data_IF_348642732772
#
_entry.id   IF_348642732772
#
_cell.length_a   1.000
_cell.length_b   1.000
_cell.length_c   1.000
_cell.angle_alpha   90.00
_cell.angle_beta   90.00
_cell.angle_gamma   90.00
#
_symmetry.space_group_name_H-M   'P 1'
#
loop_
_entity.id
_entity.type
_entity.pdbx_description
1 polymer ?
#
# COMPACT_ATOMS: atom_id res chain seq x y z
N UNK A 1 15.20 20.73 31.38
CA UNK A 1 15.73 20.18 29.77
C UNK A 1 15.82 20.23 29.06
N UNK A 2 17.06 20.09 28.32
CA UNK A 2 17.41 20.52 26.76
C UNK A 2 16.64 20.25 26.25
N UNK A 3 15.51 21.19 25.40
CA UNK A 3 14.90 20.95 24.50
C UNK A 3 16.25 20.28 23.00
N UNK A 4 15.77 19.32 23.19
CA UNK A 4 15.81 18.31 21.67
C UNK A 4 15.22 18.80 20.34
N UNK A 5 16.13 20.29 20.07
CA UNK A 5 16.04 21.15 18.80
C UNK A 5 16.39 20.21 17.76
N UNK A 6 15.50 19.72 16.53
CA UNK A 6 15.69 19.21 15.15
C UNK A 6 16.32 20.09 14.77
N UNK A 7 18.03 19.50 14.31
CA UNK A 7 18.52 20.27 13.61
C UNK A 7 18.19 21.09 12.34
N UNK A 8 17.29 20.49 11.26
CA UNK A 8 17.07 21.16 10.24
C UNK A 8 15.87 22.48 10.62
N UNK A 9 15.31 22.57 12.00
CA UNK A 9 14.65 23.80 12.46
C UNK A 9 15.20 24.38 12.82
N UNK A 10 16.77 24.62 13.03
CA UNK A 10 17.25 25.45 13.69
C UNK A 10 17.83 26.39 12.93
N UNK A 11 17.03 27.91 13.38
CA UNK A 11 16.66 28.91 12.54
C UNK A 11 18.20 29.71 12.23
N UNK A 12 19.53 29.02 12.83
CA UNK A 12 20.63 29.90 13.16
C UNK A 12 21.50 29.53 11.51
N UNK A 13 20.94 28.76 11.71
CA UNK A 13 21.35 27.74 9.95
C UNK A 13 20.31 28.28 8.75
N UNK A 14 19.93 28.81 8.85
CA UNK A 14 18.91 29.85 7.24
C UNK A 14 19.41 30.55 6.62
N UNK A 15 19.69 30.64 5.82
CA UNK A 15 19.59 31.39 4.67
C UNK A 15 18.24 32.28 3.79
N UNK A 16 18.56 32.97 3.06
CA UNK A 16 17.64 33.50 2.31
C UNK A 16 16.47 33.28 1.39
N UNK A 17 17.09 32.29 1.38
CA UNK A 17 16.52 31.01 0.31
C UNK A 17 15.40 29.83 0.85
N UNK A 18 15.41 29.81 2.70
CA UNK A 18 14.67 28.92 3.15
C UNK A 18 13.27 29.06 3.26
N UNK A 19 13.20 30.37 3.33
CA UNK A 19 11.95 30.57 3.07
C UNK A 19 11.34 31.23 1.53
N UNK A 20 10.37 30.60 1.31
CA UNK A 20 9.73 30.64 -0.23
C UNK A 20 8.70 30.68 -0.27
N UNK A 21 7.64 30.65 -2.05
CA UNK A 21 6.51 30.82 -2.03
C UNK A 21 6.37 29.79 -3.00
N UNK A 22 4.96 29.25 -2.94
CA UNK A 22 4.39 28.40 -3.52
C UNK A 22 3.40 28.30 -4.28
N UNK A 23 2.94 28.26 -5.48
CA UNK A 23 1.53 28.55 -6.27
C UNK A 23 0.60 27.82 -5.49
N UNK A 24 -1.01 27.80 -4.90
CA UNK A 24 -1.09 27.34 -4.66
C UNK A 24 -2.53 26.60 -5.97
N UNK A 25 -2.30 25.50 -6.32
CA UNK A 25 -2.60 24.37 -7.89
C UNK A 25 -4.38 24.39 -7.87
N UNK A 26 -4.77 24.37 -6.16
CA UNK A 26 -6.85 25.09 -6.32
C UNK A 26 -6.98 26.43 -6.83
N UNK A 27 -5.66 27.09 -6.37
CA UNK A 27 -7.31 28.70 -6.14
C UNK A 27 -5.49 29.99 -6.57
N UNK A 28 -4.73 29.55 -7.26
CA UNK A 28 -3.32 30.80 -7.48
C UNK A 28 -2.75 31.23 -6.70
N UNK A 29 -3.30 31.39 -5.33
CA UNK A 29 -2.72 31.87 -4.21
C UNK A 29 -1.33 31.37 -4.04
N UNK A 30 -0.04 32.10 -4.00
CA UNK A 30 0.79 32.45 -3.13
C UNK A 30 1.10 32.29 -1.64
N UNK A 31 1.54 30.87 -1.43
CA UNK A 31 1.54 30.48 0.07
C UNK A 31 3.21 30.10 0.47
N UNK A 32 3.07 30.95 1.30
CA UNK A 32 4.91 30.88 1.92
C UNK A 32 4.94 29.70 3.05
N UNK A 33 6.36 29.21 2.82
CA UNK A 33 6.82 28.17 3.08
C UNK A 33 7.53 28.02 3.59
N UNK A 34 8.28 27.43 4.73
CA UNK A 34 9.40 27.13 5.59
C UNK A 34 9.85 25.93 4.82
N UNK A 35 11.22 25.61 4.61
CA UNK A 35 12.33 24.73 4.01
C UNK A 35 11.76 23.50 4.66
N UNK A 36 11.14 23.61 6.27
CA UNK A 36 11.17 22.56 6.86
C UNK A 36 9.75 22.17 7.23
N UNK A 37 8.91 22.94 7.01
CA UNK A 37 7.21 22.48 6.32
C UNK A 37 7.25 21.41 5.25
N UNK A 38 6.86 20.19 5.86
CA UNK A 38 6.32 19.33 4.96
C UNK A 38 4.89 19.88 3.72
N UNK A 39 4.16 20.20 4.33
CA UNK A 39 2.24 20.68 4.02
C UNK A 39 2.29 21.63 4.88
N UNK A 40 1.14 23.09 3.93
CA UNK A 40 0.62 24.20 4.62
C UNK A 40 -0.72 24.14 3.74
N UNK A 41 -1.67 24.83 5.14
CA UNK A 41 -3.18 25.06 4.52
C UNK A 41 -2.79 26.48 4.25
N UNK A 42 -3.44 26.84 2.77
CA UNK A 42 -3.82 27.70 1.61
C UNK A 42 -4.65 28.65 2.46
N UNK A 43 -4.30 30.14 2.85
CA UNK A 43 -4.87 31.09 3.62
C UNK A 43 -6.13 30.98 2.67
N UNK A 44 -6.33 30.77 1.31
CA UNK A 44 -7.26 31.47 0.36
C UNK A 44 -8.77 30.43 0.59
N UNK A 45 -8.05 29.26 0.33
CA UNK A 45 -8.93 28.41 -0.22
C UNK A 45 -9.10 26.97 0.79
N UNK A 46 -8.39 27.07 1.69
CA UNK A 46 -8.09 26.07 2.73
C UNK A 46 -7.29 24.77 2.33
N UNK A 47 -7.29 24.65 0.96
CA UNK A 47 -6.61 23.41 0.07
C UNK A 47 -5.28 22.84 1.26
N UNK A 48 -4.35 21.58 1.32
CA UNK A 48 -3.39 21.50 1.21
C UNK A 48 -2.52 21.57 0.38
N UNK A 49 -1.24 22.44 0.23
CA UNK A 49 -0.80 22.70 -0.11
C UNK A 49 1.06 21.99 0.29
N UNK A 50 1.40 21.16 -0.67
CA UNK A 50 2.93 20.21 -0.39
C UNK A 50 3.98 21.22 -0.62
N UNK A 51 4.99 20.84 0.05
CA UNK A 51 6.13 21.89 0.02
C UNK A 51 6.94 21.02 -1.13
N UNK A 52 7.19 21.83 -2.29
CA UNK A 52 7.75 20.96 -3.58
C UNK A 52 9.89 21.37 -3.24
N UNK A 53 10.40 21.82 -2.64
CA UNK A 53 11.59 22.17 -2.33
C UNK A 53 12.13 20.99 -0.88
N UNK A 54 11.08 20.28 -0.45
CA UNK A 54 11.11 19.59 0.62
C UNK A 54 12.04 18.37 0.70
N UNK A 55 13.43 18.59 1.63
CA UNK A 55 14.75 18.04 1.19
C UNK A 55 14.50 16.94 2.04
N UNK A 56 14.38 15.50 1.77
CA UNK A 56 13.77 14.66 2.53
C UNK A 56 15.31 13.87 3.60
N UNK A 57 16.22 14.60 3.41
CA UNK A 57 17.96 13.85 3.80
C UNK A 57 18.25 13.86 5.33
N UNK A 58 17.59 14.47 6.13
CA UNK A 58 17.03 14.13 7.48
C UNK A 58 16.25 13.19 8.03
N UNK A 59 14.84 13.24 7.02
CA UNK A 59 13.77 12.34 7.10
C UNK A 59 14.31 11.36 6.70
N UNK A 60 14.96 10.51 6.18
CA UNK A 60 15.90 9.37 5.75
C UNK A 60 15.74 8.67 6.88
N UNK A 61 16.20 9.25 7.91
CA UNK A 61 16.53 8.21 9.33
C UNK A 61 16.38 9.00 10.46
N UNK A 62 15.18 9.84 10.64
CA UNK A 62 14.39 10.28 11.78
C UNK A 62 13.24 9.59 12.09
N UNK A 63 13.75 8.98 13.12
CA UNK A 63 12.02 8.57 13.78
C UNK A 63 10.70 9.68 14.01
N UNK A 64 11.10 10.39 14.04
CA UNK A 64 9.85 11.47 13.94
C UNK A 64 9.61 11.95 12.53
N UNK A 65 10.10 11.51 11.34
CA UNK A 65 9.84 12.46 10.36
C UNK A 65 8.39 11.82 9.55
N UNK A 66 7.66 11.00 10.01
CA UNK A 66 5.88 10.63 10.52
C UNK A 66 5.20 11.83 10.43
N UNK A 67 5.41 12.04 11.31
CA UNK A 67 4.80 13.14 12.91
C UNK A 67 4.92 14.74 11.73
N UNK A 68 6.87 15.15 11.56
CA UNK A 68 7.02 15.92 11.26
C UNK A 68 6.66 16.41 9.28
N UNK A 69 6.68 15.58 8.89
CA UNK A 69 6.79 15.65 7.22
C UNK A 69 5.81 14.95 6.26
N UNK A 70 5.12 13.74 6.70
CA UNK A 70 3.65 12.96 6.38
C UNK A 70 5.15 11.69 5.60
N UNK A 71 5.93 11.60 5.77
CA UNK A 71 7.49 10.78 5.49
C UNK A 71 7.71 9.70 6.48
N UNK A 72 7.34 8.75 6.15
CA UNK A 72 8.16 7.34 7.00
C UNK A 72 8.48 6.39 5.92
N UNK A 73 10.40 6.43 6.08
CA UNK A 73 10.99 5.65 5.29
C UNK A 73 10.47 4.55 5.32
N UNK A 74 10.09 3.97 6.70
CA UNK A 74 9.90 2.49 6.84
C UNK A 74 8.49 1.90 6.21
N UNK A 75 8.00 2.82 5.74
CA UNK A 75 6.03 3.11 5.40
C UNK A 75 6.90 2.69 3.56
N UNK A 76 7.40 3.35 3.19
CA UNK A 76 8.15 3.74 1.97
C UNK A 76 9.24 2.55 1.13
N UNK A 77 10.17 1.87 1.84
CA UNK A 77 10.53 0.56 2.20
C UNK A 77 8.96 -0.51 1.78
N UNK A 78 8.43 -0.70 2.93
CA UNK A 78 7.58 -1.43 2.85
C UNK A 78 6.24 -1.46 1.57
N UNK A 79 5.91 -0.67 1.32
CA UNK A 79 5.05 0.23 0.12
C UNK A 79 5.73 -0.69 -1.58
N UNK A 80 7.31 -0.03 -1.40
CA UNK A 80 7.59 -0.93 -2.46
C UNK A 80 8.21 -2.45 -2.73
N UNK A 81 8.52 -3.35 -1.50
CA UNK A 81 8.41 -4.83 -1.13
C UNK A 81 7.41 -4.98 -1.49
N UNK A 82 5.99 -4.37 -1.09
CA UNK A 82 4.53 -5.26 -1.13
C UNK A 82 4.27 -5.29 -2.55
N UNK A 83 5.24 -3.80 -3.32
CA UNK A 83 4.64 -3.60 -5.01
C UNK A 83 5.63 -4.76 -5.86
N UNK A 84 6.62 -4.84 -5.27
CA UNK A 84 7.92 -5.74 -5.64
C UNK A 84 7.39 -7.48 -5.75
N UNK A 85 6.72 -7.64 -4.22
CA UNK A 85 5.55 -8.90 -3.97
C UNK A 85 4.81 -9.15 -5.53
N UNK A 86 4.00 -7.94 -5.17
CA UNK A 86 2.76 -8.34 -6.40
C UNK A 86 2.90 -8.50 -7.77
N UNK A 87 4.17 -7.56 -8.13
CA UNK A 87 4.60 -7.82 -9.74
C UNK A 87 4.77 -9.22 -9.83
N UNK A 88 5.92 -9.82 -8.91
CA UNK A 88 6.30 -11.49 -8.60
C UNK A 88 5.11 -12.14 -8.69
N UNK A 89 4.09 -12.55 -7.87
CA UNK A 89 2.73 -13.09 -7.67
C UNK A 89 2.52 -13.05 -9.21
N UNK A 90 2.02 -12.12 -10.15
CA UNK A 90 1.42 -11.63 -11.08
C UNK A 90 2.17 -12.37 -12.33
N UNK A 91 3.39 -12.51 -11.95
CA UNK A 91 4.31 -13.01 -13.04
C UNK A 91 3.96 -14.65 -13.08
N UNK A 92 4.06 -15.12 -11.98
CA UNK A 92 3.72 -16.83 -11.11
C UNK A 92 2.04 -16.43 -12.31
N UNK A 93 0.99 -16.02 -11.53
CA UNK A 93 -0.12 -15.97 -12.25
C UNK A 93 -0.69 -16.13 -13.58
N UNK A 94 0.43 -15.61 -14.74
CA UNK A 94 0.55 -15.37 -15.60
C UNK A 94 0.94 -16.56 -16.34
N UNK A 95 2.14 -17.28 -15.65
CA UNK A 95 2.68 -18.33 -16.51
C UNK A 95 1.85 -19.80 -15.73
N UNK A 96 1.57 -19.46 -14.93
CA UNK A 96 0.63 -20.67 -14.67
C UNK A 96 -0.54 -20.84 -15.31
N UNK A 97 -1.16 -19.94 -16.04
CA UNK A 97 -2.69 -20.40 -16.71
C UNK A 97 -2.23 -20.05 -18.15
N UNK A 98 -1.38 -19.44 -18.50
CA UNK A 98 -1.24 -19.59 -19.92
C UNK A 98 -2.02 -18.38 -20.92
N UNK A 99 -2.60 -18.94 -21.59
CA UNK A 99 -3.96 -17.79 -22.48
C UNK A 99 -5.31 -17.68 -21.73
N UNK A 100 -5.48 -17.79 -20.84
CA UNK A 100 -6.87 -17.53 -19.63
C UNK A 100 -6.47 -16.08 -19.53
N UNK A 101 -6.58 -14.84 -20.28
CA UNK A 101 -7.00 -13.56 -19.99
C UNK A 101 -8.03 -13.53 -18.87
N UNK A 102 -8.84 -14.13 -19.22
CA UNK A 102 -10.11 -13.77 -18.22
C UNK A 102 -9.98 -13.86 -17.07
N UNK A 103 -9.35 -14.89 -15.92
CA UNK A 103 -8.87 -15.30 -14.97
C UNK A 103 -7.93 -14.37 -14.35
N UNK A 104 -6.94 -14.14 -15.09
CA UNK A 104 -5.69 -12.60 -14.92
C UNK A 104 -6.64 -11.51 -14.92
N UNK A 105 -7.90 -10.75 -15.93
CA UNK A 105 -8.28 -9.80 -15.22
C UNK A 105 -9.17 -9.87 -14.27
N UNK A 106 -9.83 -10.88 -13.86
CA UNK A 106 -10.06 -11.26 -12.27
C UNK A 106 -9.64 -11.03 -11.40
N UNK A 107 -8.50 -11.66 -10.98
CA UNK A 107 -7.61 -11.39 -10.06
C UNK A 107 -7.01 -9.96 -9.73
N UNK A 108 -6.75 -9.34 -11.13
CA UNK A 108 -6.63 -7.35 -10.92
C UNK A 108 -7.47 -7.08 -10.75
N UNK A 109 -8.95 -7.31 -11.04
CA UNK A 109 -9.60 -6.25 -10.93
C UNK A 109 -10.10 -6.87 -9.26
N UNK A 110 -10.30 -8.15 -8.94
CA UNK A 110 -10.32 -7.92 -7.21
C UNK A 110 -9.06 -7.54 -6.29
N UNK A 111 -8.04 -7.57 -6.79
CA UNK A 111 -6.53 -7.07 -6.16
C UNK A 111 -7.13 -5.54 -5.87
N UNK A 112 -7.19 -4.72 -7.15
CA UNK A 112 -7.67 -3.85 -7.23
C UNK A 112 -8.58 -3.12 -5.78
N UNK A 113 -9.83 -3.93 -6.01
CA UNK A 113 -10.89 -3.80 -5.05
C UNK A 113 -10.48 -3.63 -3.83
N UNK A 114 -9.41 -4.80 -3.68
CA UNK A 114 -8.96 -5.23 -2.41
C UNK A 114 -7.66 -3.70 -1.37
N UNK A 115 -6.93 -3.12 -2.48
CA UNK A 115 -6.58 -2.20 -2.38
C UNK A 115 -7.14 -0.66 -2.20
N UNK A 116 -8.09 -0.88 -2.89
CA UNK A 116 -9.26 0.91 -2.51
C UNK A 116 -10.34 0.29 -1.14
N UNK A 117 -10.24 -1.17 -0.72
CA UNK A 117 -10.80 -0.97 0.93
C UNK A 117 -10.31 -1.31 1.80
N UNK A 118 -9.03 -1.57 1.41
CA UNK A 118 -7.57 -1.50 2.97
C UNK A 118 -7.42 -0.63 3.69
N UNK A 119 -7.71 1.13 3.74
CA UNK A 119 -8.04 1.85 4.34
C UNK A 119 -9.13 1.43 5.58
N UNK A 120 -10.23 0.84 5.07
CA UNK A 120 -11.25 0.43 5.71
C UNK A 120 -11.37 -0.53 6.67
N UNK A 121 -9.90 -1.19 6.66
CA UNK A 121 -10.22 -2.65 7.20
C UNK A 121 -8.67 -2.92 8.17
N UNK A 122 -8.43 -1.58 9.16
CA UNK A 122 -7.43 -1.82 9.97
C UNK A 122 -7.49 -2.95 10.77
N UNK A 123 -6.19 -3.31 10.85
CA UNK A 123 -5.24 -4.73 11.06
C UNK A 123 -6.02 -6.18 10.04
N UNK A 124 -5.79 -5.34 8.66
CA UNK A 124 -5.62 -6.75 7.87
C UNK A 124 -4.11 -6.62 7.35
N UNK A 125 -3.24 -7.46 7.15
CA UNK A 125 -2.19 -7.86 6.82
C UNK A 125 -2.09 -7.64 4.67
N UNK A 126 -1.59 -6.32 4.72
CA UNK A 126 -1.44 -6.09 2.81
C UNK A 126 -1.24 -7.52 2.60
N UNK A 127 0.31 -7.86 2.71
CA UNK A 127 0.42 -9.14 1.66
C UNK A 127 0.38 -9.85 2.03
N UNK A 128 -0.81 -10.81 2.72
CA UNK A 128 -1.38 -11.62 2.81
C UNK A 128 -2.86 -11.49 1.94
N UNK A 129 -3.30 -10.37 2.01
CA UNK A 129 -4.74 -9.69 1.14
C UNK A 129 -4.29 -9.46 -0.34
N UNK A 130 -3.26 -9.29 -0.16
CA UNK A 130 -2.62 -8.74 -1.72
C UNK A 130 -2.38 -10.61 -2.39
N UNK A 131 -1.91 -11.22 -1.87
CA UNK A 131 -1.41 -12.52 -1.91
C UNK A 131 -2.76 -13.55 -2.72
N UNK A 132 -3.73 -13.08 -1.40
CA UNK A 132 -4.95 -14.29 -1.44
C UNK A 132 -5.68 -13.56 -2.69
N UNK A 133 -5.80 -12.02 -2.75
CA UNK A 133 -6.92 -12.06 -3.72
C UNK A 133 -6.48 -11.96 -5.08
N UNK A 134 -5.19 -11.53 -5.44
CA UNK A 134 -4.57 -12.93 -6.83
C UNK A 134 -4.36 -14.12 -7.31
N UNK A 135 -4.79 -15.19 -5.74
CA UNK A 135 -4.74 -16.20 -6.05
C UNK A 135 -6.25 -16.60 -5.88
N UNK A 136 -6.96 -15.76 -5.09
CA UNK A 136 -8.57 -16.32 -5.08
C UNK A 136 -9.02 -17.14 -6.28
N UNK A 137 -8.35 -16.62 -7.59
CA UNK A 137 -8.84 -17.03 -9.00
C UNK A 137 -8.66 -17.95 -9.65
N UNK A 138 -7.07 -18.61 -9.12
CA UNK A 138 -6.94 -19.90 -9.38
C UNK A 138 -7.62 -21.52 -9.18
N UNK A 139 -8.93 -20.97 -9.13
CA UNK A 139 -9.59 -22.33 -8.85
C UNK A 139 -10.07 -22.79 -10.16
N UNK A 140 -9.94 -24.25 -10.40
CA UNK A 140 -10.51 -25.29 -11.34
C UNK A 140 -11.22 -25.79 -10.70
N UNK A 141 -12.42 -26.00 -11.32
CA UNK A 141 -13.56 -27.14 -10.50
C UNK A 141 -12.81 -29.16 -10.35
N UNK A 142 -11.80 -28.56 -10.81
CA UNK A 142 -11.13 -29.73 -11.06
C UNK A 142 -10.11 -30.36 -9.76
N UNK A 143 -9.62 -29.46 -9.01
CA UNK A 143 -9.67 -29.67 -7.64
C UNK A 143 -8.49 -29.89 -6.73
N UNK A 144 -7.15 -30.63 -7.50
CA UNK A 144 -6.06 -30.99 -6.21
C UNK A 144 -4.61 -30.06 -6.77
N UNK A 145 -4.45 -29.77 -8.43
CA UNK A 145 -3.46 -28.94 -8.54
C UNK A 145 -2.99 -27.77 -8.25
N UNK A 146 -4.19 -26.89 -8.14
CA UNK A 146 -4.42 -25.24 -7.77
C UNK A 146 -4.27 -25.27 -6.26
N UNK A 147 -4.12 -25.77 -5.42
CA UNK A 147 -3.43 -25.32 -3.92
C UNK A 147 -2.06 -25.67 -4.17
N UNK A 148 -1.61 -26.54 -4.98
CA UNK A 148 -0.24 -27.23 -5.08
C UNK A 148 0.66 -25.37 -5.57
N UNK A 149 0.04 -25.32 -6.98
CA UNK A 149 0.64 -24.11 -8.24
C UNK A 149 0.17 -22.88 -7.09
N UNK A 150 -0.82 -22.55 -6.18
CA UNK A 150 -0.92 -20.99 -5.54
C UNK A 150 0.05 -21.15 -4.41
N UNK A 151 0.78 -22.50 -3.91
CA UNK A 151 1.53 -22.60 -2.79
C UNK A 151 2.95 -22.78 -3.43
N UNK A 152 2.98 -23.16 -5.02
CA UNK A 152 4.45 -22.80 -5.59
C UNK A 152 4.90 -21.04 -6.11
N UNK A 153 3.51 -20.74 -6.47
CA UNK A 153 3.96 -18.86 -7.01
C UNK A 153 3.98 -18.53 -5.71
N UNK A 154 3.11 -18.52 -4.47
CA UNK A 154 4.00 -18.13 -3.57
C UNK A 154 4.93 -18.32 -2.98
N UNK A 155 5.57 -19.39 -2.91
CA UNK A 155 6.77 -19.37 -2.65
C UNK A 155 8.12 -19.11 -3.90
N UNK A 156 7.83 -18.87 -5.07
CA UNK A 156 8.61 -18.37 -6.08
C UNK A 156 8.58 -16.73 -5.61
N UNK A 157 7.55 -16.27 -5.58
CA UNK A 157 7.26 -14.84 -5.24
C UNK A 157 8.15 -14.37 -3.46
N UNK A 158 9.09 -15.58 -2.88
CA UNK A 158 9.87 -15.27 -1.70
C UNK A 158 8.50 -15.15 -0.51
N UNK A 159 7.58 -15.80 -0.82
CA UNK A 159 7.20 -15.28 0.75
C UNK A 159 7.41 -16.35 1.69
N UNK A 160 7.13 -16.20 2.61
CA UNK A 160 7.77 -17.10 4.06
C UNK A 160 6.61 -18.41 4.32
N UNK A 161 7.43 -19.31 4.38
CA UNK A 161 5.92 -20.41 4.99
C UNK A 161 4.64 -20.35 6.05
N UNK A 162 5.18 -19.52 7.16
CA UNK A 162 3.67 -18.76 8.01
C UNK A 162 2.97 -18.29 6.92
N UNK A 163 3.65 -17.27 6.09
CA UNK A 163 2.52 -16.64 5.60
C UNK A 163 1.71 -17.25 4.02
N UNK A 164 2.43 -18.09 3.87
CA UNK A 164 1.72 -19.08 2.91
C UNK A 164 0.44 -19.94 3.44
N UNK A 165 0.96 -20.47 4.56
CA UNK A 165 -0.04 -21.42 5.26
C UNK A 165 -1.19 -20.15 5.53
N UNK A 166 -1.05 -19.20 5.90
CA UNK A 166 -2.09 -17.97 6.48
C UNK A 166 -3.16 -18.00 5.13
N UNK A 167 -2.06 -17.83 3.96
CA UNK A 167 -3.09 -17.41 2.58
C UNK A 167 -3.64 -18.63 1.95
N UNK A 168 -3.11 -19.63 2.24
CA UNK A 168 -4.06 -20.97 2.02
C UNK A 168 -5.43 -20.96 3.38
N UNK A 169 -4.92 -20.97 4.41
CA UNK A 169 -6.53 -20.44 5.61
C UNK A 169 -7.09 -19.38 4.72
N UNK A 170 -6.43 -17.86 3.93
CA UNK A 170 -7.83 -17.55 3.67
C UNK A 170 -8.32 -17.74 2.15
N UNK A 171 -7.79 -18.28 1.48
CA UNK A 171 -7.98 -18.70 -0.22
C UNK A 171 -9.22 -19.96 0.35
N UNK A 172 -8.83 -20.82 1.05
CA UNK A 172 -10.25 -21.92 1.78
C UNK A 172 -11.06 -21.33 2.86
N UNK A 173 -10.97 -20.51 3.37
CA UNK A 173 -12.06 -19.66 3.72
C UNK A 173 -13.01 -18.84 2.74
N UNK A 174 -12.46 -18.03 1.67
CA UNK A 174 -13.09 -17.44 0.82
C UNK A 174 -13.99 -18.70 -0.21
N UNK A 175 -13.53 -20.36 -0.04
CA UNK A 175 -14.08 -20.86 -0.94
C UNK A 175 -15.70 -21.90 -0.03
N UNK A 176 -14.95 -21.69 1.04
CA UNK A 176 -15.92 -22.45 2.34
C UNK A 176 -17.38 -21.20 2.70
N UNK A 177 -17.09 -19.84 1.94
CA UNK A 177 -17.76 -19.41 2.71
C UNK A 177 -18.08 -19.30 3.96
N UNK A 178 -16.98 -19.48 4.93
CA UNK A 178 -17.00 -19.76 6.24
C UNK A 178 -17.44 -18.59 7.04
N UNK A 179 -18.08 -18.33 8.03
CA UNK A 179 -17.96 -17.44 8.97
C UNK A 179 -16.28 -17.41 9.93
N UNK A 180 -15.94 -16.48 9.35
CA UNK A 180 -14.64 -15.94 10.25
C UNK A 180 -14.16 -14.43 9.99
N UNK A 181 -13.90 -14.64 11.89
CA UNK A 181 -13.36 -13.06 11.86
C UNK A 181 -12.44 -12.51 11.34
N UNK A 182 -12.09 -13.09 10.63
CA UNK A 182 -10.54 -12.70 10.51
C UNK A 182 -10.68 -11.01 9.23
N UNK A 183 -10.01 -9.87 9.52
CA UNK A 183 -9.90 -8.64 8.64
C UNK A 183 -9.50 -9.06 7.72
N UNK A 184 -8.95 -10.05 7.45
CA UNK A 184 -8.10 -10.09 5.67
C UNK A 184 -9.92 -10.56 4.85
N UNK A 185 -10.11 -11.96 5.58
CA UNK A 185 -11.19 -12.62 4.75
C UNK A 185 -12.11 -12.02 4.65
N UNK A 186 -12.66 -10.31 5.72
CA UNK A 186 -13.35 -9.76 5.27
C UNK A 186 -13.81 -8.69 3.90
N UNK A 187 -12.66 -8.39 4.52
CA UNK A 187 -11.95 -7.40 2.92
C UNK A 187 -12.22 -8.19 1.81
N UNK A 188 -11.61 -9.44 2.00
CA UNK A 188 -11.20 -10.41 0.29
C UNK A 188 -13.00 -10.62 0.11
N UNK A 189 -13.53 -11.07 0.85
CA UNK A 189 -15.26 -11.27 0.56
C UNK A 189 -16.36 -9.72 -0.23
N UNK A 190 -15.49 -8.95 0.33
CA UNK A 190 -16.25 -7.52 0.55
C UNK A 190 -15.79 -6.98 -0.84
N UNK A 191 -14.23 -7.29 -1.21
CA UNK A 191 -13.81 -7.14 -2.49
C UNK A 191 -14.62 -8.06 -3.70
N UNK A 192 -14.50 -9.05 -3.43
CA UNK A 192 -15.60 -9.82 -4.37
C UNK A 192 -16.94 -10.14 -4.72
N UNK A 193 -17.58 -9.31 -3.96
CA UNK A 193 -19.03 -9.20 -3.99
C UNK A 193 -19.38 -7.56 -4.58
N UNK A 194 -18.25 -6.74 -4.42
CA UNK A 194 -18.08 -5.28 -5.29
C UNK A 194 -18.00 -5.81 -6.76
N UNK A 195 -17.38 -6.83 -7.36
CA UNK A 195 -16.94 -7.02 -8.25
C UNK A 195 -18.53 -7.88 -8.93
N UNK A 196 -18.66 -8.90 -8.69
CA UNK A 196 -20.40 -9.29 -9.00
C UNK A 196 -21.26 -8.93 -9.11
N UNK A 197 -21.50 -7.32 -8.49
CA UNK A 197 -22.41 -6.43 -8.61
C UNK A 197 -22.67 -5.38 -10.09
N UNK A 198 -21.21 -5.61 -10.41
CA UNK A 198 -20.86 -4.60 -11.80
C UNK A 198 -20.85 -5.47 -13.37
#
# INVERSE_FOLDING_TARGET
MSKTLCPGQDMRFWRPGDIFDVTCANCGAQVEFFKDEGRRKCSKCGNMVTNPRLSLGCAQWCEHAAECLGYDPKQVESDADDEALVDRLVAGLKQARGRDNGLVERAFARLHQAKELMPDHPGADPKLVMAAALLAELHDPAGAGDRLRAREIMSQAGMDKPSIDEVELLLDGLRAHAADDRPELALLKRAGASLAAR
#
